data_IF_218330618338
#
_entry.id   IF_218330618338
#
_cell.length_a   1.000
_cell.length_b   1.000
_cell.length_c   1.000
_cell.angle_alpha   90.00
_cell.angle_beta   90.00
_cell.angle_gamma   90.00
#
_symmetry.space_group_name_H-M   'P 1'
#
loop_
_entity.id
_entity.type
_entity.pdbx_description
1 polymer ?
#
# COMPACT_ATOMS: atom_id res chain seq x y z
N UNK A 1 11.06 9.12 -12.78
CA UNK A 1 10.60 9.75 -11.61
C UNK A 1 10.28 8.87 -10.44
N UNK A 2 9.66 7.78 -11.27
CA UNK A 2 8.68 6.44 -10.38
C UNK A 2 9.93 5.74 -9.61
N UNK A 3 11.28 5.57 -9.82
CA UNK A 3 12.38 4.61 -9.12
C UNK A 3 12.86 5.53 -7.90
N UNK A 4 12.37 6.92 -7.81
CA UNK A 4 12.89 7.65 -6.76
C UNK A 4 12.23 7.80 -5.44
N UNK A 5 10.71 7.49 -6.32
CA UNK A 5 9.35 7.27 -5.27
C UNK A 5 9.35 5.89 -4.66
N UNK A 6 10.05 5.31 -5.64
CA UNK A 6 9.86 3.42 -4.96
C UNK A 6 11.07 4.03 -3.90
N UNK A 7 12.24 4.15 -3.96
CA UNK A 7 13.43 4.34 -2.71
C UNK A 7 12.72 5.19 -2.26
N UNK A 8 11.99 6.08 -2.00
CA UNK A 8 11.60 6.64 -0.90
C UNK A 8 10.26 6.29 0.01
N UNK A 9 9.33 5.55 -0.56
CA UNK A 9 8.80 4.33 -0.02
C UNK A 9 9.25 3.40 0.79
N UNK A 10 10.44 2.44 -0.14
CA UNK A 10 11.36 1.51 0.84
C UNK A 10 11.90 2.21 1.91
N UNK A 11 12.57 3.41 1.67
CA UNK A 11 13.33 4.29 2.97
C UNK A 11 12.10 4.14 4.33
N UNK A 12 10.86 4.85 3.89
CA UNK A 12 9.68 5.20 5.05
C UNK A 12 9.28 3.34 5.52
N UNK A 13 9.44 2.47 4.61
CA UNK A 13 8.86 1.14 5.14
C UNK A 13 10.05 0.10 5.31
N UNK A 14 11.08 0.13 5.73
CA UNK A 14 12.10 -0.65 5.41
C UNK A 14 11.49 -2.39 5.48
N UNK A 15 10.69 -2.78 5.88
CA UNK A 15 10.22 -3.63 6.23
C UNK A 15 9.17 -4.88 4.79
N UNK A 16 9.56 -3.47 3.76
CA UNK A 16 8.68 -4.02 2.60
C UNK A 16 9.90 -4.73 1.60
N UNK A 17 11.61 -4.04 2.01
CA UNK A 17 12.45 -4.75 1.24
C UNK A 17 12.57 -5.87 1.80
N UNK A 18 12.27 -6.62 2.39
CA UNK A 18 12.10 -8.22 3.22
C UNK A 18 11.16 -8.39 2.41
N UNK A 19 10.08 -8.19 2.15
CA UNK A 19 8.58 -8.79 1.41
C UNK A 19 9.35 -9.09 0.17
N UNK A 20 9.97 -7.72 -0.69
CA UNK A 20 10.50 -8.29 -1.59
C UNK A 20 11.27 -8.97 -2.15
N UNK A 21 12.41 -9.34 -0.83
CA UNK A 21 13.86 -10.16 -0.94
C UNK A 21 13.17 -11.57 -1.10
N UNK A 22 12.22 -11.90 0.12
CA UNK A 22 11.94 -12.95 0.52
C UNK A 22 11.15 -13.79 -0.57
N UNK A 23 10.63 -13.03 -1.68
CA UNK A 23 9.14 -13.58 -2.39
C UNK A 23 9.81 -13.37 -4.08
N UNK A 24 11.28 -13.52 -4.26
CA UNK A 24 12.17 -14.03 -5.42
C UNK A 24 11.21 -13.11 -6.87
N UNK A 25 11.05 -11.97 -6.91
CA UNK A 25 10.27 -11.40 -8.01
C UNK A 25 11.88 -10.69 -8.42
N UNK A 26 12.44 -11.25 -9.45
CA UNK A 26 13.88 -11.44 -10.15
C UNK A 26 13.48 -10.34 -10.98
N UNK A 27 12.39 -9.44 -10.82
CA UNK A 27 12.33 -8.65 -11.30
C UNK A 27 10.99 -7.83 -10.80
N UNK A 28 11.51 -6.80 -9.82
CA UNK A 28 10.39 -5.94 -9.20
C UNK A 28 10.29 -4.77 -10.93
N UNK A 29 9.46 -5.63 -11.43
CA UNK A 29 8.36 -4.24 -12.71
C UNK A 29 8.07 -2.92 -12.18
N UNK A 30 8.54 -2.10 -12.08
CA UNK A 30 8.35 -0.79 -11.27
C UNK A 30 6.69 -0.41 -11.08
N UNK A 31 6.10 -1.10 -11.90
CA UNK A 31 4.82 -0.14 -12.37
C UNK A 31 3.71 -1.79 -11.63
N UNK A 32 4.95 -2.63 -11.24
CA UNK A 32 3.45 -3.88 -10.85
C UNK A 32 3.63 -3.83 -9.21
N UNK A 33 4.40 -2.92 -8.41
CA UNK A 33 4.25 -2.22 -7.24
C UNK A 33 3.48 -1.41 -7.16
N UNK A 34 2.16 -1.78 -6.01
CA UNK A 34 1.40 -0.62 -5.55
C UNK A 34 1.45 -0.90 -4.23
N UNK A 35 1.53 0.71 -3.29
CA UNK A 35 1.97 0.73 -2.16
C UNK A 35 0.51 1.51 -1.75
N UNK A 36 -0.43 1.51 -0.62
CA UNK A 36 -1.23 2.11 -0.04
C UNK A 36 -0.89 2.30 1.45
N UNK A 37 -1.11 3.24 1.89
CA UNK A 37 -0.87 3.80 3.08
C UNK A 37 -2.40 4.36 3.89
N UNK A 38 -2.63 3.68 5.10
CA UNK A 38 -4.18 4.15 5.97
C UNK A 38 -3.61 5.79 5.81
N UNK A 39 -4.62 6.93 5.42
CA UNK A 39 -4.87 7.92 5.88
C UNK A 39 -4.46 8.63 7.55
N UNK A 40 -4.81 7.65 8.53
CA UNK A 40 -4.49 7.64 10.01
C UNK A 40 -2.80 7.23 10.23
N UNK A 41 -2.54 6.35 9.42
CA UNK A 41 -0.76 6.15 9.22
C UNK A 41 -0.93 4.49 10.02
N UNK A 42 -2.33 4.19 10.42
CA UNK A 42 -2.40 3.04 11.29
C UNK A 42 -1.67 1.70 10.27
N UNK A 43 -2.03 1.66 9.19
CA UNK A 43 -1.41 0.80 8.42
C UNK A 43 -0.43 1.23 7.04
N UNK A 44 0.09 0.72 6.92
CA UNK A 44 0.73 0.84 5.07
C UNK A 44 1.04 -0.97 4.56
N UNK A 45 0.57 -0.71 3.19
CA UNK A 45 0.60 -2.42 2.57
C UNK A 45 0.96 -2.10 1.19
N UNK A 46 1.97 -3.44 0.82
CA UNK A 46 2.60 -3.37 -0.30
C UNK A 46 1.69 -4.60 -1.14
N UNK A 47 1.22 -4.11 -2.27
CA UNK A 47 0.52 -5.33 -3.18
C UNK A 47 1.85 -5.34 -4.62
N UNK A 48 2.05 -6.45 -4.87
CA UNK A 48 2.78 -7.09 -5.32
C UNK A 48 2.22 -7.65 -6.76
N UNK A 49 1.29 -8.29 -6.47
CA UNK A 49 -0.15 -8.76 -7.79
C UNK A 49 -1.38 -8.77 -7.00
N UNK A 50 -2.33 -7.54 -7.61
CA UNK A 50 -3.58 -6.92 -6.38
C UNK A 50 -4.03 -8.47 -6.70
N UNK A 51 -5.33 -8.74 -6.32
CA UNK A 51 -5.67 -8.07 -4.86
C UNK A 51 -4.77 -8.40 -3.38
N UNK A 52 -3.81 -9.49 -3.73
CA UNK A 52 -2.76 -9.59 -2.80
C UNK A 52 -2.20 -8.73 -2.37
N UNK A 53 -1.75 -8.43 -1.00
CA UNK A 53 -0.83 -7.40 -0.59
C UNK A 53 -0.38 -8.07 1.10
N UNK A 54 0.64 -7.13 1.17
CA UNK A 54 1.38 -7.51 2.39
C UNK A 54 0.73 -6.06 3.55
N UNK A 55 0.12 -6.23 4.69
CA UNK A 55 0.15 -5.21 5.03
C UNK A 55 0.88 -5.18 6.58
N UNK A 56 1.32 -3.99 6.88
CA UNK A 56 2.43 -3.84 8.40
C UNK A 56 0.81 -3.18 9.35
N UNK A 57 0.78 -3.71 10.31
CA UNK A 57 -0.07 -3.31 11.36
C UNK A 57 0.41 -3.75 12.68
N UNK A 58 0.57 -2.79 13.78
CA UNK A 58 1.07 -2.70 15.01
C UNK A 58 2.50 -3.28 14.89
N UNK A 59 3.23 -2.94 13.87
CA UNK A 59 4.68 -3.86 13.59
C UNK A 59 5.01 -5.03 13.45
N UNK A 60 3.35 -5.86 12.69
CA UNK A 60 3.43 -7.24 12.96
C UNK A 60 2.65 -7.55 10.95
N UNK A 61 3.48 -7.80 10.03
CA UNK A 61 3.44 -8.13 8.68
C UNK A 61 2.67 -9.19 8.40
N UNK A 62 1.52 -8.60 7.68
CA UNK A 62 0.55 -10.31 7.43
C UNK A 62 0.38 -9.73 5.79
N UNK A 63 0.15 -11.36 5.23
CA UNK A 63 -0.51 -10.95 3.97
C UNK A 63 -1.89 -11.37 4.27
N UNK A 64 -2.55 -9.82 3.49
CA UNK A 64 -3.81 -9.70 3.41
C UNK A 64 -4.68 -9.86 2.18
N UNK A 65 -5.61 -10.12 1.88
CA UNK A 65 -6.64 -9.41 0.48
C UNK A 65 -7.08 -8.33 0.67
N UNK A 66 -6.57 -7.39 -0.03
CA UNK A 66 -6.60 -5.93 -0.04
C UNK A 66 -7.99 -5.56 -1.29
N UNK A 67 -9.24 -5.65 -0.75
CA UNK A 67 -9.81 -5.22 -2.19
C UNK A 67 -10.44 -3.57 -1.50
N UNK A 68 -9.65 -2.79 -2.31
CA UNK A 68 -9.91 -1.38 -2.57
C UNK A 68 -11.20 -0.63 -4.06
N UNK A 69 -11.63 -0.13 -3.35
CA UNK A 69 -12.89 0.99 -4.18
C UNK A 69 -11.92 2.44 -4.33
N UNK A 70 -11.91 2.71 -5.70
CA UNK A 70 -11.50 4.18 -5.96
C UNK A 70 -12.28 5.44 -5.42
N UNK A 71 -12.06 6.07 -4.90
CA UNK A 71 -13.01 7.25 -3.97
C UNK A 71 -12.58 8.65 -5.17
N UNK A 72 -11.77 9.06 -4.62
CA UNK A 72 -11.21 10.65 -5.28
C UNK A 72 -9.66 10.92 -5.60
N UNK A 73 -9.07 11.88 -6.32
CA UNK A 73 -8.05 12.35 -6.44
C UNK A 73 -8.10 13.32 -4.71
N UNK A 74 -7.16 13.10 -4.25
CA UNK A 74 -6.50 14.33 -3.08
C UNK A 74 -5.09 14.59 -3.38
N UNK A 75 -4.71 15.60 -2.50
CA UNK A 75 -3.50 16.33 -2.29
C UNK A 75 -2.74 15.57 -1.13
N UNK A 76 -1.67 14.91 -0.96
CA UNK A 76 -0.53 14.19 -0.14
C UNK A 76 0.29 14.11 -0.80
N UNK A 77 1.46 14.52 0.64
CA UNK A 77 2.32 15.20 0.65
C UNK A 77 2.74 16.02 -1.04
N UNK A 78 2.00 16.80 -0.71
CA UNK A 78 1.98 17.87 -1.94
C UNK A 78 2.50 17.15 -3.42
N UNK A 79 0.89 15.95 -3.32
CA UNK A 79 1.24 15.35 -5.44
C UNK A 79 -0.54 15.33 -4.92
N UNK A 80 -1.33 15.29 -5.90
CA UNK A 80 -2.24 14.40 -6.10
C UNK A 80 -2.26 12.92 -6.38
N UNK A 81 -2.95 12.01 -5.09
CA UNK A 81 -2.58 11.28 -4.66
C UNK A 81 -4.28 10.18 -5.04
N UNK A 82 -4.41 9.31 -5.62
CA UNK A 82 -5.62 8.57 -5.60
C UNK A 82 -6.22 8.03 -4.30
N UNK A 83 -7.02 8.02 -3.92
CA UNK A 83 -7.77 7.74 -2.10
C UNK A 83 -8.92 6.12 -2.85
N UNK A 84 -8.56 5.58 -1.91
CA UNK A 84 -9.23 4.55 -1.91
C UNK A 84 -9.80 3.69 -0.69
N UNK A 85 -11.12 3.27 -0.57
CA UNK A 85 -11.89 2.66 0.38
C UNK A 85 -12.14 1.27 0.58
N UNK A 86 -11.81 0.39 1.47
CA UNK A 86 -12.03 -1.25 1.31
C UNK A 86 -13.41 -1.20 1.08
N UNK A 87 -13.41 -2.14 0.28
CA UNK A 87 -14.61 -3.04 -0.64
C UNK A 87 -14.81 -4.35 1.09
N UNK A 88 -15.83 -4.74 1.01
CA UNK A 88 -16.26 -5.69 1.74
C UNK A 88 -16.81 -5.89 3.05
N UNK A 89 -16.71 -7.00 3.47
CA UNK A 89 -18.06 -7.04 5.13
C UNK A 89 -17.30 -7.27 6.04
N UNK A 90 -16.06 -7.37 6.22
CA UNK A 90 -15.84 -6.55 7.58
C UNK A 90 -15.82 -5.53 8.21
N UNK A 91 -17.17 -5.07 8.31
CA UNK A 91 -18.16 -3.96 8.45
C UNK A 91 -17.46 -3.78 10.04
N UNK A 92 -17.83 -2.32 10.56
CA UNK A 92 -17.80 -1.50 11.58
C UNK A 92 -16.34 -1.21 12.12
N UNK A 93 -15.14 -1.91 11.92
CA UNK A 93 -14.06 -0.96 12.21
C UNK A 93 -12.93 -0.24 11.16
N UNK A 94 -13.58 -0.59 9.78
CA UNK A 94 -12.67 -0.26 9.05
C UNK A 94 -13.37 0.54 7.76
N UNK A 95 -14.54 0.73 8.17
CA UNK A 95 -15.32 1.93 7.27
C UNK A 95 -14.93 3.27 7.09
N UNK A 96 -14.39 3.65 7.91
CA UNK A 96 -13.75 5.05 8.16
C UNK A 96 -11.87 4.85 7.64
N UNK A 97 -11.18 3.66 7.47
CA UNK A 97 -10.13 4.07 6.31
C UNK A 97 -9.78 4.08 5.14
N UNK A 98 -9.51 5.02 4.94
CA UNK A 98 -9.18 5.67 3.41
C UNK A 98 -7.45 5.35 3.38
N UNK A 99 -7.64 4.73 2.26
CA UNK A 99 -5.64 4.08 1.89
C UNK A 99 -5.71 4.96 0.70
N UNK A 100 -4.58 6.16 0.44
CA UNK A 100 -3.99 6.81 -0.38
C UNK A 100 -2.87 5.74 -1.06
N UNK A 101 -2.96 5.78 -2.22
CA UNK A 101 -1.93 5.22 -3.33
C UNK A 101 -0.30 5.86 -3.65
N UNK A 102 0.92 5.56 -3.03
CA UNK A 102 1.90 6.06 -3.19
C UNK A 102 2.86 5.94 -4.42
N UNK A 103 2.22 4.18 -4.79
CA UNK A 103 3.10 3.96 -6.24
C UNK A 103 1.73 3.30 -7.14
#
# INVERSE_FOLDING_TARGET
>A
ERGIEIAKVLRKFPWMVDVVRQRQMSILHPYAVEVYVARDGSEACLSLNPPKAYCAQNGAVKETRLELAFSRYETYEDKTREVYRPKGLLTYATVTKEYVKLL
#
